data_IF_807355791858
#
_entry.id   IF_807355791858
#
_cell.length_a   1.000
_cell.length_b   1.000
_cell.length_c   1.000
_cell.angle_alpha   90.00
_cell.angle_beta   90.00
_cell.angle_gamma   90.00
#
_symmetry.space_group_name_H-M   'P 1'
#
loop_
_entity.id
_entity.type
_entity.pdbx_description
1 polymer ?
#
# COMPACT_ATOMS: atom_id res chain seq x y z
N UNK A 1 -23.33 0.48 -7.21
CA UNK A 1 -22.35 -1.20 -6.82
C UNK A 1 -21.12 -0.85 -6.66
N UNK A 2 -20.52 -1.39 -5.62
CA UNK A 2 -19.17 -1.06 -5.26
C UNK A 2 -18.34 -1.85 -5.79
N UNK A 3 -16.95 -1.35 -6.28
CA UNK A 3 -16.50 -2.03 -7.61
C UNK A 3 -15.81 -3.44 -6.94
N UNK A 4 -15.52 -3.09 -5.20
CA UNK A 4 -15.23 -4.05 -4.37
C UNK A 4 -16.17 -4.62 -3.58
N UNK A 5 -16.54 -5.74 -2.86
CA UNK A 5 -17.08 -6.52 -2.14
C UNK A 5 -17.05 -7.53 -1.53
N UNK A 6 -16.67 -7.82 -0.28
CA UNK A 6 -16.44 -8.88 0.44
C UNK A 6 -17.70 -8.98 1.87
N UNK A 7 -18.25 -10.23 1.49
CA UNK A 7 -19.06 -10.29 3.19
C UNK A 7 -18.70 -11.33 3.85
N UNK A 8 -18.56 -11.23 4.99
CA UNK A 8 -17.82 -12.76 5.60
C UNK A 8 -16.57 -13.71 4.74
N UNK A 9 -16.04 -13.06 4.42
CA UNK A 9 -14.93 -13.66 4.01
C UNK A 9 -13.52 -14.57 4.33
N UNK A 10 -13.36 -15.76 4.66
CA UNK A 10 -12.80 -16.60 5.36
C UNK A 10 -11.68 -17.41 4.42
N UNK A 11 -10.62 -18.00 4.87
CA UNK A 11 -9.66 -18.50 3.89
C UNK A 11 -8.57 -19.27 5.03
N UNK A 12 -9.07 -20.31 4.97
CA UNK A 12 -8.31 -21.86 5.62
C UNK A 12 -7.42 -22.43 4.55
N UNK A 13 -6.19 -22.44 5.38
CA UNK A 13 -5.60 -23.64 4.53
C UNK A 13 -5.07 -24.85 5.26
N UNK A 14 -5.02 -26.05 4.81
CA UNK A 14 -4.75 -27.41 5.40
C UNK A 14 -3.30 -27.65 5.20
N UNK A 15 -2.27 -27.70 6.11
CA UNK A 15 -1.05 -27.53 6.32
C UNK A 15 -0.51 -29.14 6.70
N UNK A 16 0.01 -29.81 6.05
CA UNK A 16 0.43 -31.53 5.74
C UNK A 16 1.79 -31.60 6.61
N UNK A 17 2.23 -31.48 7.99
CA UNK A 17 3.21 -31.93 8.17
C UNK A 17 3.78 -32.63 8.44
N UNK A 18 5.39 -33.45 8.26
CA UNK A 18 5.55 -34.13 8.98
C UNK A 18 5.86 -34.30 9.95
N UNK A 19 5.36 -35.57 10.96
CA UNK A 19 4.95 -35.72 12.76
C UNK A 19 6.12 -36.63 12.95
N UNK A 20 7.33 -37.12 12.24
CA UNK A 20 7.99 -38.05 12.63
C UNK A 20 7.84 -39.30 10.90
N UNK A 21 9.19 -40.15 11.40
CA UNK A 21 9.48 -41.04 9.98
C UNK A 21 7.98 -41.65 9.10
N UNK A 22 6.74 -41.67 9.86
CA UNK A 22 5.35 -42.25 8.75
C UNK A 22 4.02 -41.57 9.58
N UNK A 23 4.30 -40.68 10.83
CA UNK A 23 3.01 -39.81 10.87
C UNK A 23 3.55 -38.48 9.90
N UNK A 24 2.17 -37.87 9.87
CA UNK A 24 1.62 -36.52 9.41
C UNK A 24 0.44 -35.89 10.02
N UNK A 25 1.22 -35.36 10.68
CA UNK A 25 0.33 -33.55 11.70
C UNK A 25 -1.10 -32.85 10.62
N UNK A 26 -1.65 -32.94 10.51
CA UNK A 26 -2.67 -31.68 9.91
C UNK A 26 -2.89 -30.66 10.84
N UNK A 27 -2.42 -29.33 10.21
CA UNK A 27 -2.84 -28.02 11.01
C UNK A 27 -3.44 -27.07 9.91
N UNK A 28 -4.61 -26.32 10.33
CA UNK A 28 -5.07 -25.59 9.84
C UNK A 28 -4.73 -23.91 9.71
N UNK A 29 -4.41 -23.03 8.84
CA UNK A 29 -3.69 -22.23 8.92
C UNK A 29 -4.96 -21.06 8.60
N UNK A 30 -5.35 -20.75 9.62
CA UNK A 30 -6.71 -19.30 9.48
C UNK A 30 -5.64 -18.00 8.72
N UNK A 31 -5.82 -18.34 6.96
CA UNK A 31 -5.18 -16.82 6.46
C UNK A 31 -5.76 -15.93 6.40
N UNK A 32 -7.31 -16.02 6.13
CA UNK A 32 -8.01 -14.79 6.81
C UNK A 32 -9.56 -15.67 7.28
N UNK A 33 -9.99 -15.12 8.46
CA UNK A 33 -10.91 -15.04 9.39
C UNK A 33 -12.04 -14.53 9.29
N UNK A 34 -12.29 -13.30 9.05
CA UNK A 34 -13.92 -12.76 9.02
C UNK A 34 -13.38 -11.34 8.41
N UNK A 35 -13.43 -11.05 6.90
CA UNK A 35 -13.15 -9.64 5.80
C UNK A 35 -14.48 -9.44 5.48
N UNK A 36 -14.92 -7.94 5.54
CA UNK A 36 -16.03 -7.71 5.39
C UNK A 36 -15.36 -6.20 5.13
N UNK A 37 -15.70 -5.76 3.53
CA UNK A 37 -15.81 -4.39 3.76
C UNK A 37 -16.25 -4.25 1.68
N UNK A 38 -16.35 -2.73 1.75
CA UNK A 38 -16.44 -2.51 0.02
C UNK A 38 -15.82 -1.39 -0.29
N UNK A 39 -15.53 -1.55 -1.48
CA UNK A 39 -14.48 -0.04 -2.44
C UNK A 39 -15.46 0.04 -3.08
N UNK A 40 -15.71 1.79 -3.39
CA UNK A 40 -16.49 1.99 -4.26
C UNK A 40 -15.70 2.34 -5.61
N UNK A 41 -16.25 2.49 -6.74
CA UNK A 41 -16.04 2.72 -8.15
C UNK A 41 -15.34 3.89 -8.03
N UNK A 42 -13.67 4.17 -8.35
CA UNK A 42 -12.84 5.45 -8.22
C UNK A 42 -12.30 6.00 -7.11
N UNK A 43 -12.18 4.62 -6.22
CA UNK A 43 -11.35 5.21 -5.23
C UNK A 43 -9.96 4.33 -5.38
N UNK A 44 -9.04 5.27 -4.75
CA UNK A 44 -7.45 4.89 -4.36
C UNK A 44 -7.44 4.35 -2.53
N UNK A 45 -7.44 2.94 -2.66
CA UNK A 45 -7.80 2.41 -1.23
C UNK A 45 -6.08 1.51 -1.15
N UNK A 46 -5.68 2.25 0.05
CA UNK A 46 -4.58 1.45 0.89
C UNK A 46 -5.27 0.02 1.38
N UNK A 47 -4.33 -1.10 1.08
CA UNK A 47 -4.57 -2.31 1.61
C UNK A 47 -3.18 -2.74 3.09
N UNK A 48 -3.46 -2.30 3.76
CA UNK A 48 -2.18 -2.51 5.10
C UNK A 48 -2.06 -3.28 5.96
N UNK A 49 -1.17 -3.89 6.31
CA UNK A 49 -1.38 -4.67 7.57
C UNK A 49 0.31 -5.43 7.62
N UNK A 50 0.97 -5.95 8.80
CA UNK A 50 1.82 -6.71 8.95
C UNK A 50 2.33 -7.81 7.72
N UNK A 51 3.19 -8.55 7.87
CA UNK A 51 4.03 -9.39 7.19
C UNK A 51 2.98 -10.80 7.74
N UNK A 52 2.00 -11.78 6.97
CA UNK A 52 1.38 -12.33 7.37
C UNK A 52 -0.08 -11.97 7.79
N UNK A 53 -0.79 -11.01 7.69
CA UNK A 53 -1.86 -10.61 8.25
C UNK A 53 -3.23 -11.32 6.92
N UNK A 54 -2.68 -11.25 5.82
CA UNK A 54 -3.34 -12.21 5.07
C UNK A 54 -3.73 -11.44 3.88
N UNK A 55 -2.88 -10.16 3.22
CA UNK A 55 -2.90 -9.40 2.56
C UNK A 55 -3.14 -10.12 1.31
N UNK A 56 -1.79 -10.09 0.82
CA UNK A 56 -1.85 -11.40 -0.47
C UNK A 56 -2.34 -12.35 -0.71
N UNK A 57 -2.95 -13.12 0.28
CA UNK A 57 -4.12 -14.08 -0.22
C UNK A 57 -5.54 -13.20 -0.12
N UNK A 58 -5.72 -12.40 0.22
CA UNK A 58 -7.15 -11.72 0.13
C UNK A 58 -6.55 -11.27 -1.24
N UNK A 59 -6.06 -10.29 -1.93
CA UNK A 59 -5.96 -10.01 -2.94
C UNK A 59 -6.04 -11.35 -4.10
N UNK A 60 -5.38 -12.65 -4.08
CA UNK A 60 -4.96 -13.58 -4.74
C UNK A 60 -6.77 -13.90 -4.84
N UNK A 61 -7.56 -14.12 -3.48
CA UNK A 61 -9.03 -14.54 -3.47
C UNK A 61 -10.36 -13.33 -4.44
N UNK A 62 -9.53 -11.79 -4.45
CA UNK A 62 -10.09 -10.91 -5.09
C UNK A 62 -9.76 -11.02 -7.18
N UNK A 63 -8.52 -11.43 -6.94
CA UNK A 63 -8.43 -11.87 -8.58
C UNK A 63 -8.83 -13.10 -8.96
N UNK A 64 -9.89 -13.90 -7.70
CA UNK A 64 -10.11 -15.13 -8.78
C UNK A 64 -8.67 -16.37 -8.95
N UNK A 65 -7.56 -16.23 -7.98
CA UNK A 65 -6.19 -17.14 -8.06
C UNK A 65 -6.66 -18.02 -6.85
N UNK A 66 -7.35 -17.40 -5.98
CA UNK A 66 -7.84 -18.48 -4.42
C UNK A 66 -9.17 -18.21 -4.63
N UNK A 67 -9.81 -19.73 -4.08
CA UNK A 67 -10.81 -19.55 -3.99
C UNK A 67 -11.05 -19.55 -2.09
N UNK A 68 -12.21 -18.54 -1.79
CA UNK A 68 -12.37 -18.10 -0.55
C UNK A 68 -13.07 -19.70 0.42
N UNK A 69 -12.63 -19.92 1.18
CA UNK A 69 -13.20 -21.07 1.91
C UNK A 69 -14.70 -20.62 2.60
N UNK A 70 -15.23 -19.22 3.10
CA UNK A 70 -16.45 -18.99 3.53
C UNK A 70 -16.43 -18.15 3.35
N UNK A 71 -17.55 -17.09 2.95
CA UNK A 71 -18.23 -15.68 2.91
C UNK A 71 -18.61 -15.75 1.06
N UNK A 72 -18.81 -14.26 0.71
CA UNK A 72 -19.37 -14.43 -0.85
C UNK A 72 -18.13 -13.06 -1.18
N UNK A 73 -17.36 -13.12 -2.32
CA UNK A 73 -16.85 -11.94 -2.74
C UNK A 73 -17.38 -11.58 -4.32
N UNK A 74 -17.48 -10.32 -4.56
CA UNK A 74 -17.58 -9.82 -5.82
C UNK A 74 -16.73 -8.66 -6.32
N UNK A 75 -16.19 -8.66 -7.53
CA UNK A 75 -15.58 -7.23 -8.08
C UNK A 75 -15.72 -7.35 -9.08
N UNK A 76 -15.82 -5.71 -9.51
CA UNK A 76 -16.71 -5.36 -11.03
C UNK A 76 -18.39 -6.15 -11.05
N UNK A 77 -18.67 -6.63 -10.12
CA UNK A 77 -19.79 -7.00 -10.31
C UNK A 77 -20.24 -8.30 -10.95
N UNK A 78 -18.60 -8.96 -10.48
CA UNK A 78 -18.62 -10.54 -10.94
C UNK A 78 -18.08 -11.18 -9.41
N UNK A 79 -18.04 -12.47 -9.33
CA UNK A 79 -17.90 -13.73 -8.41
C UNK A 79 -16.97 -14.23 -9.62
N UNK A 80 -15.58 -13.85 -8.63
CA UNK A 80 -13.76 -14.25 -9.28
C UNK A 80 -13.67 -15.33 -9.25
N UNK A 81 -13.46 -16.26 -8.68
CA UNK A 81 -14.07 -17.46 -9.06
C UNK A 81 -14.58 -18.30 -10.28
N UNK A 82 -15.94 -18.07 -10.62
CA UNK A 82 -16.32 -18.36 -11.45
C UNK A 82 -16.73 -17.71 -12.94
N UNK A 83 -16.29 -16.52 -12.92
CA UNK A 83 -16.01 -15.47 -13.88
C UNK A 83 -14.85 -15.38 -14.29
N UNK A 84 -13.65 -15.76 -14.18
CA UNK A 84 -11.94 -15.66 -14.53
C UNK A 84 -11.47 -14.93 -15.58
N UNK A 85 -12.28 -15.57 -16.52
CA UNK A 85 -11.85 -14.50 -18.03
C UNK A 85 -12.79 -13.73 -17.77
N UNK A 86 -13.93 -13.40 -17.47
CA UNK A 86 -14.34 -12.03 -18.03
C UNK A 86 -13.96 -11.10 -17.12
N UNK A 87 -13.65 -11.47 -15.47
CA UNK A 87 -12.66 -10.94 -14.56
C UNK A 87 -11.75 -9.90 -15.18
N UNK A 88 -10.71 -11.06 -15.41
CA UNK A 88 -9.76 -10.42 -16.37
C UNK A 88 -9.38 -9.52 -17.27
N UNK A 89 -10.54 -9.44 -17.65
CA UNK A 89 -10.56 -8.95 -18.70
C UNK A 89 -10.82 -6.83 -18.34
N UNK A 90 -11.47 -7.25 -17.33
CA UNK A 90 -11.54 -5.65 -16.17
C UNK A 90 -10.64 -5.71 -15.45
N UNK A 91 -9.79 -6.28 -14.95
CA UNK A 91 -8.65 -5.82 -13.83
C UNK A 91 -7.44 -5.91 -13.72
N UNK A 92 -6.67 -4.89 -13.55
CA UNK A 92 -5.19 -5.19 -13.50
C UNK A 92 -4.31 -5.61 -12.42
N UNK A 93 -3.45 -6.19 -12.59
CA UNK A 93 -2.98 -6.99 -11.25
C UNK A 93 -1.62 -7.21 -11.39
N UNK A 94 -1.12 -6.30 -10.64
CA UNK A 94 0.33 -6.74 -10.46
C UNK A 94 0.94 -7.18 -8.71
N UNK A 95 1.50 -8.42 -9.02
CA UNK A 95 1.99 -8.99 -8.38
C UNK A 95 3.64 -8.71 -7.96
N UNK A 96 3.91 -8.04 -6.59
CA UNK A 96 5.19 -7.40 -6.37
C UNK A 96 6.65 -9.01 -6.48
N UNK A 97 6.41 -10.21 -6.48
CA UNK A 97 7.60 -11.00 -6.61
C UNK A 97 7.24 -11.69 -7.54
N UNK A 98 6.18 -11.28 -8.27
CA UNK A 98 5.86 -12.19 -9.94
C UNK A 98 5.98 -11.50 -11.39
N UNK A 99 6.98 -11.49 -12.08
CA UNK A 99 6.58 -11.43 -13.52
C UNK A 99 6.27 -11.89 -14.04
N UNK A 100 5.15 -11.24 -14.38
CA UNK A 100 3.75 -11.29 -15.86
C UNK A 100 4.05 -10.90 -17.16
N UNK A 101 5.46 -10.57 -17.51
CA UNK A 101 6.29 -10.11 -18.61
C UNK A 101 6.85 -11.56 -19.00
N UNK A 102 7.75 -11.68 -20.67
CA UNK A 102 7.91 -12.58 -20.65
C UNK A 102 9.33 -12.49 -20.41
N UNK A 103 10.42 -13.13 -19.57
CA UNK A 103 12.01 -13.05 -19.38
C UNK A 103 13.03 -13.03 -20.48
N UNK A 104 12.98 -13.63 -21.57
CA UNK A 104 13.75 -13.46 -22.55
C UNK A 104 13.23 -13.00 -23.87
N UNK A 105 11.76 -12.02 -23.46
CA UNK A 105 11.68 -11.06 -24.74
C UNK A 105 11.76 -9.54 -24.10
N UNK A 106 12.19 -9.19 -25.45
CA UNK A 106 11.93 -7.46 -25.29
C UNK A 106 10.62 -6.91 -24.57
N UNK A 107 10.79 -5.89 -23.86
CA UNK A 107 9.32 -5.96 -23.37
C UNK A 107 7.99 -4.98 -23.75
N UNK A 108 8.36 -4.43 -25.24
CA UNK A 108 7.53 -4.32 -26.33
C UNK A 108 7.25 -5.76 -26.83
N UNK A 109 7.80 -6.61 -26.86
CA UNK A 109 6.96 -7.73 -27.25
C UNK A 109 6.26 -8.64 -26.36
N UNK A 110 6.35 -8.64 -24.68
CA UNK A 110 5.51 -8.86 -24.11
C UNK A 110 4.35 -7.74 -23.81
N UNK A 111 4.16 -6.82 -24.01
CA UNK A 111 2.92 -6.46 -24.49
C UNK A 111 2.48 -6.11 -25.66
N UNK A 112 3.09 -6.88 -26.91
CA UNK A 112 2.42 -6.99 -28.04
C UNK A 112 1.98 -8.32 -28.16
N UNK A 113 2.23 -9.34 -27.08
CA UNK A 113 1.73 -10.89 -26.68
C UNK A 113 0.05 -10.79 -25.23
N UNK A 114 0.39 -9.57 -24.55
CA UNK A 114 -0.50 -8.97 -23.84
C UNK A 114 -1.69 -8.20 -24.73
N UNK A 115 -1.22 -7.52 -25.93
CA UNK A 115 -2.43 -7.38 -26.64
C UNK A 115 -3.23 -8.22 -27.41
N UNK A 116 -2.49 -9.25 -27.45
CA UNK A 116 -3.63 -10.35 -28.56
C UNK A 116 -4.16 -11.18 -27.64
N UNK A 117 -3.13 -11.42 -26.09
CA UNK A 117 -4.14 -12.06 -24.86
C UNK A 117 -5.26 -11.41 -24.50
N UNK A 118 -5.39 -10.10 -24.24
CA UNK A 118 -6.47 -9.73 -23.70
C UNK A 118 -7.50 -9.20 -25.01
N UNK A 119 -6.78 -9.37 -26.29
CA UNK A 119 -7.64 -8.54 -27.27
C UNK A 119 -8.00 -7.47 -27.21
N UNK A 120 -7.13 -6.74 -26.92
CA UNK A 120 -6.91 -4.87 -26.80
C UNK A 120 -7.02 -4.50 -28.25
N UNK A 121 -7.91 -3.79 -28.82
CA UNK A 121 -8.34 -2.93 -29.94
C UNK A 121 -7.08 -2.19 -30.42
N UNK A 122 -6.69 -1.93 -31.79
CA UNK A 122 -5.13 -1.40 -31.85
C UNK A 122 -5.38 -0.04 -31.12
N UNK A 123 -6.19 0.73 -31.31
CA UNK A 123 -6.63 2.12 -30.80
C UNK A 123 -6.38 2.45 -29.54
N UNK A 124 -6.97 1.81 -28.63
CA UNK A 124 -6.88 1.71 -27.79
C UNK A 124 -4.83 1.07 -26.86
N UNK A 125 -4.46 0.33 -27.50
CA UNK A 125 -3.42 -0.40 -27.39
C UNK A 125 -2.46 0.83 -27.59
N UNK A 126 -2.33 1.04 -28.60
CA UNK A 126 -1.25 2.49 -29.40
C UNK A 126 -1.56 3.87 -28.48
N UNK A 127 -2.70 4.29 -28.00
CA UNK A 127 -3.27 5.08 -27.19
C UNK A 127 -2.46 5.21 -25.62
N UNK A 128 -2.60 4.03 -25.07
CA UNK A 128 -2.39 3.52 -23.71
C UNK A 128 -0.75 3.48 -23.85
N UNK A 129 -0.12 2.52 -25.06
CA UNK A 129 1.32 2.17 -24.96
C UNK A 129 2.33 3.72 -24.72
N UNK A 130 1.64 4.67 -25.60
CA UNK A 130 2.17 6.21 -26.03
C UNK A 130 2.17 6.69 -24.74
N UNK A 131 1.11 6.80 -23.93
CA UNK A 131 0.72 7.66 -22.77
C UNK A 131 2.11 6.80 -21.73
N UNK A 132 2.29 5.70 -21.27
CA UNK A 132 3.13 4.73 -20.53
C UNK A 132 4.47 5.12 -20.85
N UNK A 133 4.82 5.11 -22.20
CA UNK A 133 6.00 5.11 -23.01
C UNK A 133 6.59 6.80 -22.10
N UNK A 134 5.62 7.80 -22.59
CA UNK A 134 5.93 8.83 -21.80
C UNK A 134 6.01 9.22 -20.46
N UNK A 135 4.73 8.84 -19.68
CA UNK A 135 4.86 8.67 -18.14
C UNK A 135 5.56 7.43 -17.39
N UNK A 136 6.47 7.14 -17.92
CA UNK A 136 7.31 5.68 -17.03
C UNK A 136 8.42 5.96 -17.99
N UNK A 137 8.62 6.79 -19.11
CA UNK A 137 10.21 6.68 -19.75
C UNK A 137 10.73 5.17 -20.14
N UNK A 138 9.65 4.83 -20.86
CA UNK A 138 9.86 3.43 -21.40
C UNK A 138 11.05 2.97 -22.23
N UNK A 139 11.12 4.21 -23.30
CA UNK A 139 11.66 4.17 -24.74
C UNK A 139 13.09 3.95 -24.69
N UNK A 140 13.79 4.06 -23.30
CA UNK A 140 14.97 3.79 -23.21
C UNK A 140 15.48 2.17 -22.86
N UNK A 141 14.47 1.86 -22.80
CA UNK A 141 14.44 -0.08 -22.45
C UNK A 141 13.49 -0.87 -23.13
N UNK A 142 12.83 -0.25 -23.50
CA UNK A 142 11.55 -0.67 -24.46
C UNK A 142 11.78 -2.30 -25.61
N UNK A 143 13.05 -1.57 -25.83
CA UNK A 143 13.63 -3.39 -26.35
C UNK A 143 14.43 -3.88 -25.82
N UNK A 144 14.58 -3.59 -24.68
CA UNK A 144 16.00 -4.53 -23.87
C UNK A 144 15.07 -5.73 -23.17
N UNK A 145 15.48 -6.98 -23.49
CA UNK A 145 14.81 -8.16 -22.86
C UNK A 145 14.94 -8.35 -21.30
N UNK A 146 13.40 -8.52 -20.57
CA UNK A 146 13.00 -8.62 -19.49
C UNK A 146 14.07 -8.72 -18.21
N UNK A 147 14.40 -10.06 -18.41
CA UNK A 147 16.09 -10.00 -17.80
C UNK A 147 16.67 -9.35 -17.43
N UNK A 148 17.42 -8.43 -18.69
CA UNK A 148 17.85 -7.27 -18.32
C UNK A 148 17.87 -6.47 -18.03
N UNK A 149 16.60 -5.77 -17.55
CA UNK A 149 16.31 -4.69 -17.16
C UNK A 149 16.56 -4.73 -15.22
N UNK A 150 16.75 -3.33 -14.91
CA UNK A 150 16.79 -2.97 -13.35
C UNK A 150 15.70 -3.28 -12.71
N UNK A 151 15.28 -3.37 -11.62
CA UNK A 151 14.03 -3.47 -10.72
C UNK A 151 12.80 -2.67 -10.92
N UNK A 152 13.67 -1.15 -10.63
CA UNK A 152 13.01 -0.09 -11.31
C UNK A 152 12.38 -0.36 -12.80
N UNK A 153 13.16 -0.64 -13.75
CA UNK A 153 12.78 -0.92 -14.97
C UNK A 153 11.33 -2.01 -15.14
N UNK A 154 12.16 -3.21 -14.51
CA UNK A 154 10.68 -3.65 -14.38
C UNK A 154 9.07 -3.57 -14.03
N UNK A 155 9.21 -2.63 -12.90
CA UNK A 155 8.50 -2.43 -12.23
C UNK A 155 7.31 -1.90 -13.18
N UNK A 156 7.90 -0.92 -13.80
CA UNK A 156 7.59 0.16 -14.68
C UNK A 156 6.62 -0.62 -16.04
N UNK A 157 7.57 -1.40 -16.62
CA UNK A 157 7.47 -2.22 -17.69
C UNK A 157 5.81 -3.62 -17.40
N UNK A 158 5.94 -3.54 -15.70
CA UNK A 158 4.65 -4.78 -15.04
C UNK A 158 3.81 -3.58 -15.11
N UNK A 159 3.92 -2.24 -14.45
CA UNK A 159 2.84 -1.49 -14.28
C UNK A 159 2.01 -1.49 -15.84
N UNK A 160 2.97 -0.74 -16.72
CA UNK A 160 2.43 -0.89 -17.84
C UNK A 160 1.56 -1.75 -18.47
N UNK A 161 1.89 -2.85 -18.03
CA UNK A 161 1.53 -4.64 -18.31
C UNK A 161 -0.10 -4.69 -17.78
N UNK A 162 0.17 -4.59 -16.23
CA UNK A 162 -1.45 -4.41 -15.81
C UNK A 162 -2.72 -3.16 -16.79
N UNK A 163 -1.73 -1.99 -17.12
CA UNK A 163 -2.66 -1.25 -16.97
C UNK A 163 -3.22 -1.19 -18.68
N UNK A 164 -2.38 -1.55 -19.77
CA UNK A 164 -2.26 -1.39 -21.35
C UNK A 164 -3.88 -1.49 -21.55
N UNK A 165 -5.02 -3.04 -21.07
CA UNK A 165 -5.93 -3.11 -21.40
C UNK A 165 -7.15 -2.24 -21.32
N UNK A 166 -6.84 -1.42 -20.01
CA UNK A 166 -7.85 -0.30 -19.94
C UNK A 166 -8.65 -1.01 -18.52
N UNK A 167 -8.14 -1.16 -17.61
CA UNK A 167 -8.82 -1.82 -16.24
C UNK A 167 -9.61 -1.00 -16.08
N UNK A 168 -10.65 -1.40 -15.29
CA UNK A 168 -11.98 -1.11 -14.32
C UNK A 168 -11.25 -1.07 -12.91
N UNK A 169 -10.36 -1.92 -12.10
CA UNK A 169 -10.01 -2.27 -10.80
C UNK A 169 -8.60 -2.60 -11.52
N UNK A 170 -7.55 -1.60 -10.38
CA UNK A 170 -6.23 -2.56 -10.22
C UNK A 170 -5.82 -2.72 -8.94
N UNK A 171 -5.32 -3.82 -9.05
CA UNK A 171 -4.62 -4.48 -7.68
C UNK A 171 -3.04 -4.17 -7.69
N UNK A 172 -2.48 -3.80 -6.74
CA UNK A 172 -1.02 -3.82 -6.47
C UNK A 172 -0.96 -3.89 -5.80
N UNK A 173 0.42 -4.93 -5.40
CA UNK A 173 1.09 -5.64 -4.20
C UNK A 173 2.62 -5.32 -4.14
N UNK A 174 2.78 -4.45 -3.37
CA UNK A 174 3.66 -3.57 -3.24
C UNK A 174 4.64 -2.50 -4.42
N UNK A 175 3.84 -2.14 -5.28
CA UNK A 175 4.17 -1.15 -6.81
C UNK A 175 5.78 -0.62 -6.90
N UNK A 176 5.78 -0.28 -5.39
CA UNK A 176 7.14 0.76 -5.19
C UNK A 176 7.84 0.34 -4.83
N UNK A 177 8.47 -0.63 -4.00
CA UNK A 177 9.31 -1.27 -3.62
C UNK A 177 10.82 -1.35 -5.24
N UNK A 178 12.10 -0.81 -3.92
CA UNK A 178 13.07 -0.98 -4.77
C UNK A 178 13.33 0.04 -6.06
N UNK A 179 12.03 1.00 -5.97
CA UNK A 179 12.34 2.31 -6.82
C UNK A 179 13.18 3.29 -5.96
N UNK A 180 13.77 3.77 -7.05
CA UNK A 180 14.51 5.03 -6.39
C UNK A 180 13.16 6.24 -6.38
N UNK A 181 13.15 7.62 -5.47
CA UNK A 181 12.90 8.64 -5.72
C UNK A 181 11.86 9.24 -6.74
N UNK A 182 12.67 9.09 -8.12
CA UNK A 182 12.30 9.80 -9.27
C UNK A 182 11.31 8.83 -10.26
N UNK A 183 11.35 7.36 -10.00
CA UNK A 183 10.81 6.31 -10.25
C UNK A 183 9.26 6.18 -9.35
N UNK A 184 9.61 6.27 -8.16
CA UNK A 184 8.45 6.39 -7.38
C UNK A 184 7.78 7.13 -7.84
N UNK A 185 7.80 8.87 -7.92
CA UNK A 185 7.42 9.24 -7.51
C UNK A 185 6.63 9.33 -9.52
N UNK A 186 7.43 8.94 -10.59
CA UNK A 186 6.39 8.54 -11.33
C UNK A 186 5.29 7.78 -11.67
N UNK A 187 5.39 6.33 -10.97
CA UNK A 187 4.39 5.62 -10.38
C UNK A 187 3.23 5.85 -9.79
N UNK A 188 3.33 7.00 -8.78
CA UNK A 188 2.71 7.35 -8.30
C UNK A 188 1.53 8.74 -9.27
N UNK A 189 2.43 9.93 -9.82
CA UNK A 189 1.35 9.99 -10.97
C UNK A 189 0.78 9.29 -11.85
N UNK A 190 1.04 8.44 -12.03
CA UNK A 190 0.82 7.17 -13.17
C UNK A 190 -0.89 7.01 -12.46
N UNK A 191 -0.84 6.74 -11.23
CA UNK A 191 -2.12 6.13 -10.69
C UNK A 191 -2.76 7.55 -10.41
N UNK A 192 -2.40 8.44 -10.18
CA UNK A 192 -3.56 9.65 -9.41
C UNK A 192 -4.35 9.81 -11.06
N UNK A 193 -3.44 9.87 -12.09
CA UNK A 193 -3.67 10.79 -13.52
C UNK A 193 -5.09 9.27 -14.01
N UNK A 194 -4.58 8.36 -14.09
CA UNK A 194 -5.43 7.01 -13.99
C UNK A 194 -6.72 7.09 -13.24
N UNK A 195 -6.53 7.32 -11.93
CA UNK A 195 -7.72 7.21 -11.35
C UNK A 195 -8.81 9.01 -11.34
N UNK A 196 -7.93 10.05 -11.56
CA UNK A 196 -8.82 11.02 -11.85
C UNK A 196 -9.08 11.11 -13.21
N UNK A 197 -8.35 10.67 -14.28
CA UNK A 197 -9.22 11.02 -16.10
C UNK A 197 -9.94 9.78 -16.39
N UNK A 198 -10.14 8.44 -16.03
CA UNK A 198 -10.51 7.34 -16.11
C UNK A 198 -11.13 7.36 -14.94
N UNK A 199 -11.45 7.33 -13.77
CA UNK A 199 -12.51 6.63 -13.03
C UNK A 199 -11.61 5.45 -12.43
N UNK A 200 -10.76 5.22 -12.96
CA UNK A 200 -10.10 3.59 -12.19
C UNK A 200 -10.08 3.54 -10.53
N UNK A 201 -10.71 2.27 -10.49
CA UNK A 201 -10.08 2.43 -8.78
C UNK A 201 -8.95 1.54 -8.28
N UNK A 202 -8.20 1.91 -7.00
CA UNK A 202 -7.01 1.16 -7.16
C UNK A 202 -6.99 0.70 -5.76
N UNK A 203 -6.32 -0.76 -5.50
CA UNK A 203 -6.34 -1.80 -4.42
C UNK A 203 -4.71 -1.92 -4.20
N UNK A 204 -4.11 -0.64 -3.37
CA UNK A 204 -2.92 -0.94 -3.44
C UNK A 204 -2.29 -1.79 -1.67
N UNK A 205 -1.57 -2.47 -2.35
CA UNK A 205 -0.66 -2.58 -0.48
C UNK A 205 0.48 -1.71 -0.70
N UNK A 206 1.04 -1.31 0.57
CA UNK A 206 2.32 -0.75 0.69
C UNK A 206 3.01 -1.60 1.78
N UNK A 207 4.35 -1.52 2.33
CA UNK A 207 4.99 -1.30 3.29
C UNK A 207 5.25 0.48 3.50
N UNK A 208 5.37 0.49 2.55
CA UNK A 208 5.40 2.58 2.82
C UNK A 208 4.87 3.05 3.05
N UNK A 209 4.31 3.38 4.14
CA UNK A 209 3.23 3.61 4.50
C UNK A 209 3.04 5.41 4.17
N UNK A 210 4.27 5.84 3.96
CA UNK A 210 4.29 7.26 2.89
C UNK A 210 3.65 7.27 1.38
N UNK A 211 3.55 6.18 0.85
CA UNK A 211 3.04 6.18 -0.19
C UNK A 211 1.60 6.21 0.08
N UNK A 212 1.28 5.79 1.00
CA UNK A 212 -0.22 4.95 1.20
C UNK A 212 -1.09 6.34 1.13
N UNK A 213 -0.66 7.26 2.27
CA UNK A 213 -1.07 8.61 2.26
C UNK A 213 -0.88 9.58 1.47
N UNK A 214 0.57 9.55 0.75
CA UNK A 214 -0.24 10.62 -0.29
C UNK A 214 -0.94 9.87 -1.60
N UNK A 215 -1.29 8.50 -1.88
CA UNK A 215 -1.91 7.96 -2.89
C UNK A 215 -3.69 8.09 -2.36
N UNK A 216 -3.77 7.35 -0.94
CA UNK A 216 -4.95 6.73 -0.92
C UNK A 216 -5.75 7.45 -0.16
N UNK A 217 -6.90 8.02 -0.31
CA UNK A 217 -7.71 9.08 0.56
C UNK A 217 -8.38 8.23 1.64
N UNK A 218 -8.28 6.35 1.23
CA UNK A 218 -9.00 5.47 2.00
C UNK A 218 -7.61 4.36 2.87
N UNK A 219 -7.97 4.12 3.96
CA UNK A 219 -7.12 3.07 4.52
C UNK A 219 -7.65 1.73 4.76
N UNK A 220 -7.44 0.90 4.68
CA UNK A 220 -8.49 -0.69 5.21
C UNK A 220 -6.94 -1.32 5.89
N UNK A 221 -6.80 -1.50 7.01
CA UNK A 221 -5.68 -1.83 7.97
C UNK A 221 -6.39 -3.34 8.37
N UNK A 222 -5.55 -4.28 8.06
CA UNK A 222 -5.76 -6.01 8.54
C UNK A 222 -4.70 -6.26 9.31
N UNK A 223 -5.55 -7.15 10.36
CA UNK A 223 -4.25 -7.99 11.01
C UNK A 223 -4.84 -9.78 11.46
N UNK A 224 -3.70 -10.51 11.21
CA UNK A 224 -4.35 -11.76 11.80
C UNK A 224 -5.78 -12.30 10.65
N UNK A 225 -5.81 -12.07 9.80
CA UNK A 225 -7.01 -12.22 8.75
C UNK A 225 -8.21 -11.43 8.92
N UNK A 226 -7.92 -10.46 9.83
CA UNK A 226 -9.20 -9.21 10.06
C UNK A 226 -9.19 -7.96 10.06
N UNK A 227 -10.52 -7.40 9.32
CA UNK A 227 -10.12 -6.05 9.61
C UNK A 227 -10.23 -4.83 10.99
N UNK A 228 -9.09 -4.35 10.94
CA UNK A 228 -8.75 -3.77 12.20
C UNK A 228 -9.13 -2.18 12.57
N UNK A 229 -9.15 -1.46 10.91
CA UNK A 229 -9.35 -0.27 10.88
C UNK A 229 -10.32 -0.36 9.06
N UNK A 230 -11.23 1.06 9.41
CA UNK A 230 -11.52 0.93 8.03
C UNK A 230 -12.05 2.85 7.91
N UNK A 231 -11.26 3.71 7.41
CA UNK A 231 -11.65 4.54 7.07
C UNK A 231 -10.36 6.02 6.35
N UNK A 232 -10.95 6.97 6.32
CA UNK A 232 -9.56 7.92 5.78
C UNK A 232 -8.38 7.92 6.78
N UNK A 233 -7.17 8.80 6.22
CA UNK A 233 -5.97 8.79 6.65
C UNK A 233 -5.87 10.19 7.72
N UNK A 234 -7.26 10.91 7.62
CA UNK A 234 -7.03 11.88 8.48
C UNK A 234 -7.92 11.71 9.64
N UNK A 235 -8.67 10.92 9.57
CA UNK A 235 -9.29 9.92 10.78
C UNK A 235 -8.78 9.38 11.24
N UNK A 236 -7.52 8.15 10.84
CA UNK A 236 -7.17 7.22 11.41
C UNK A 236 -5.79 8.51 12.62
N UNK A 237 -5.23 9.68 11.87
CA UNK A 237 -4.70 10.27 12.36
C UNK A 237 -5.11 11.34 13.58
N UNK A 238 -5.96 11.50 13.58
CA UNK A 238 -6.92 11.86 14.66
C UNK A 238 -7.19 11.47 15.61
N UNK A 239 -7.47 9.67 15.63
CA UNK A 239 -7.75 9.04 16.49
C UNK A 239 -6.73 7.99 17.35
N UNK A 240 -5.74 8.07 16.57
CA UNK A 240 -4.52 7.42 16.87
C UNK A 240 -3.05 8.22 16.69
N UNK A 241 -3.07 9.41 16.54
CA UNK A 241 -2.13 10.17 16.04
C UNK A 241 -1.76 11.64 17.50
N UNK A 242 -2.45 11.09 18.52
CA UNK A 242 -2.54 12.25 19.39
C UNK A 242 -1.45 13.09 20.06
N UNK A 243 -0.27 12.47 19.96
CA UNK A 243 1.10 12.65 20.55
C UNK A 243 2.17 13.08 19.37
N UNK A 244 2.06 14.10 19.50
CA UNK A 244 3.11 14.96 18.43
C UNK A 244 4.55 15.33 19.01
N UNK A 245 5.09 15.80 18.71
CA UNK A 245 6.83 15.73 18.86
C UNK A 245 6.93 17.56 18.18
N UNK A 246 7.38 18.20 19.88
CA UNK A 246 8.10 19.43 19.83
C UNK A 246 9.73 18.86 19.56
N UNK A 247 10.39 19.63 18.40
CA UNK A 247 11.55 19.67 18.46
C UNK A 247 12.38 20.84 18.80
N UNK A 248 13.16 20.92 19.99
CA UNK A 248 13.69 22.06 19.77
C UNK A 248 15.28 21.78 19.91
N UNK A 249 16.00 22.67 19.04
CA UNK A 249 17.07 23.39 18.75
C UNK A 249 17.90 24.44 20.23
N UNK A 250 18.69 23.94 21.53
CA UNK A 250 18.91 24.66 22.33
C UNK A 250 20.67 25.75 21.68
N UNK A 251 20.72 26.99 22.36
CA UNK A 251 21.82 27.50 22.40
C UNK A 251 23.07 26.68 22.55
N UNK A 252 22.94 25.99 23.75
CA UNK A 252 23.73 24.92 24.07
C UNK A 252 23.45 23.79 24.85
N UNK A 253 24.10 22.54 24.47
CA UNK A 253 24.21 21.53 24.60
C UNK A 253 23.61 21.65 26.25
N UNK A 254 22.21 21.06 26.62
CA UNK A 254 22.14 21.42 27.80
C UNK A 254 21.19 19.76 28.62
N UNK A 255 20.88 19.59 30.04
CA UNK A 255 19.93 18.43 30.38
C UNK A 255 18.31 18.53 29.48
N UNK A 256 17.91 17.50 29.61
CA UNK A 256 16.53 17.18 29.39
C UNK A 256 15.63 18.29 29.88
N UNK A 257 15.01 18.54 28.96
CA UNK A 257 13.88 19.83 29.88
C UNK A 257 13.02 19.27 30.11
N UNK A 258 12.49 19.71 31.41
CA UNK A 258 11.28 19.00 32.65
C UNK A 258 9.79 20.25 32.32
N UNK A 259 9.57 19.25 31.30
CA UNK A 259 7.75 20.07 30.91
C UNK A 259 6.75 19.25 31.27
N UNK A 260 6.04 19.95 32.09
CA UNK A 260 4.48 19.83 32.37
C UNK A 260 3.73 19.13 31.34
N UNK A 261 3.75 17.69 31.58
CA UNK A 261 2.44 17.09 30.65
C UNK A 261 2.84 16.42 29.00
N UNK A 262 4.32 16.96 28.91
CA UNK A 262 4.97 16.35 27.90
C UNK A 262 6.98 15.87 28.28
N UNK A 263 7.33 14.83 27.47
CA UNK A 263 8.26 13.65 27.89
C UNK A 263 9.34 13.90 27.04
N UNK A 264 10.44 14.33 27.35
CA UNK A 264 11.69 13.88 26.26
C UNK A 264 11.71 13.02 26.28
N UNK A 265 11.97 12.71 24.76
CA UNK A 265 11.89 10.80 23.85
C UNK A 265 13.51 10.96 23.49
N UNK A 266 14.20 12.22 23.39
CA UNK A 266 15.51 12.01 22.34
C UNK A 266 16.30 13.54 22.59
N UNK A 267 17.33 12.90 23.08
CA UNK A 267 18.13 14.18 23.22
C UNK A 267 19.57 13.85 22.27
N UNK A 268 20.30 14.81 21.27
CA UNK A 268 21.63 14.94 20.84
C UNK A 268 22.14 16.13 21.15
N UNK A 269 22.59 15.90 21.39
CA UNK A 269 23.92 17.77 22.04
C UNK A 269 22.82 18.90 22.36
N UNK A 270 22.93 19.59 21.46
CA UNK A 270 21.52 21.07 21.48
C UNK A 270 19.70 20.30 21.84
N UNK A 271 20.12 19.69 20.72
CA UNK A 271 18.80 19.29 19.80
C UNK A 271 18.15 18.26 20.76
N UNK A 272 16.65 18.51 21.23
CA UNK A 272 15.97 17.84 22.19
C UNK A 272 14.28 17.35 21.48
N UNK A 273 14.01 16.17 21.17
CA UNK A 273 12.89 16.13 20.66
C UNK A 273 11.30 15.57 21.90
N UNK A 274 10.42 16.06 21.94
CA UNK A 274 9.09 16.57 23.30
C UNK A 274 8.10 15.81 23.06
N UNK A 275 8.07 14.43 23.42
CA UNK A 275 6.51 14.55 22.88
C UNK A 275 5.39 14.82 23.59
N UNK A 276 4.30 15.05 23.17
CA UNK A 276 3.31 15.71 23.69
C UNK A 276 2.03 15.53 23.33
N UNK A 277 0.77 14.96 24.07
CA UNK A 277 -0.73 15.24 23.86
C UNK A 277 -0.99 16.41 23.20
N UNK A 278 -1.53 16.55 21.93
CA UNK A 278 -2.03 17.85 21.23
C UNK A 278 -3.39 18.57 21.61
N UNK A 279 -4.23 17.58 22.22
CA UNK A 279 -5.56 17.66 22.60
C UNK A 279 -5.29 18.32 23.89
N UNK A 280 -4.42 18.05 24.72
CA UNK A 280 -4.12 18.88 25.85
C UNK A 280 -3.29 19.90 26.44
N UNK A 281 -2.19 19.75 25.24
CA UNK A 281 -1.42 20.74 25.77
C UNK A 281 -0.56 21.26 24.17
N UNK A 282 -1.23 22.35 23.51
CA UNK A 282 -0.77 23.35 22.34
C UNK A 282 0.55 23.23 22.86
N UNK A 283 1.41 23.46 21.09
CA UNK A 283 2.68 23.40 20.80
C UNK A 283 3.12 25.06 21.36
N UNK A 284 2.29 25.78 21.31
CA UNK A 284 2.78 27.35 21.78
C UNK A 284 3.09 27.24 23.14
N UNK A 285 2.53 26.64 24.06
CA UNK A 285 2.44 26.40 25.37
C UNK A 285 3.57 25.86 25.92
N UNK A 286 4.05 24.70 25.02
CA UNK A 286 5.05 23.97 25.16
C UNK A 286 6.59 24.68 24.98
N UNK A 287 6.18 25.47 23.90
CA UNK A 287 7.48 26.21 23.58
C UNK A 287 7.85 26.99 24.30
N UNK A 288 6.92 27.97 24.84
CA UNK A 288 6.95 29.27 25.93
C UNK A 288 8.00 28.39 27.43
N UNK A 289 7.03 27.13 27.27
CA UNK A 289 7.58 26.68 28.86
C UNK A 289 9.13 26.03 28.36
N UNK A 290 9.33 25.82 26.95
CA UNK A 290 10.49 25.12 26.79
C UNK A 290 11.96 26.64 26.78
N UNK A 291 11.29 27.97 26.39
CA UNK A 291 12.33 28.78 26.18
C UNK A 291 12.57 29.33 27.74
N UNK A 292 11.41 29.20 28.62
CA UNK A 292 11.17 29.72 29.79
C UNK A 292 12.55 29.08 30.82
N UNK A 293 13.00 27.63 30.29
CA UNK A 293 13.75 26.82 30.95
C UNK A 293 15.34 27.03 30.29
N UNK A 294 15.43 27.13 29.16
CA UNK A 294 17.14 27.14 27.94
C UNK A 294 16.47 27.88 26.85
N UNK A 295 17.68 28.54 26.54
CA UNK A 295 17.54 29.57 25.18
C UNK A 295 17.73 28.72 24.14
N UNK A 296 16.66 28.95 23.31
CA UNK A 296 16.12 28.33 22.23
C UNK A 296 16.86 29.11 21.18
N UNK A 297 17.28 27.94 20.33
CA UNK A 297 18.05 28.72 18.91
C UNK A 297 17.08 28.53 17.72
N UNK A 298 16.40 26.93 17.28
CA UNK A 298 15.11 26.89 16.47
C UNK A 298 14.48 25.76 17.81
N UNK A 299 13.07 25.89 16.27
CA UNK A 299 12.41 24.52 16.93
C UNK A 299 11.30 24.10 15.90
N UNK A 300 10.75 22.97 15.46
CA UNK A 300 10.15 22.31 14.76
C UNK A 300 9.34 21.45 15.31
N UNK A 301 7.91 21.59 15.22
CA UNK A 301 6.55 20.78 15.35
C UNK A 301 6.72 20.03 14.56
N UNK A 302 7.12 18.26 14.95
CA UNK A 302 6.50 17.32 14.13
C UNK A 302 4.98 16.77 14.29
N UNK A 303 4.30 16.42 13.30
CA UNK A 303 2.90 15.56 13.08
C UNK A 303 3.60 14.20 13.40
N UNK A 304 2.38 13.21 13.88
CA UNK A 304 2.80 12.13 14.47
C UNK A 304 3.14 11.70 12.67
N UNK A 305 4.04 10.58 12.62
CA UNK A 305 4.00 10.15 10.81
C UNK A 305 3.33 8.85 11.06
N UNK A 306 2.38 8.36 10.27
CA UNK A 306 1.21 7.22 9.72
C UNK A 306 2.02 5.95 10.29
N UNK A 307 3.13 6.06 9.66
CA UNK A 307 4.02 4.44 10.58
C UNK A 307 3.79 4.50 12.45
N UNK A 308 4.14 5.31 12.78
CA UNK A 308 3.60 5.62 14.34
C UNK A 308 2.89 5.41 14.57
N UNK A 309 1.23 5.95 14.01
CA UNK A 309 -0.02 5.99 14.21
C UNK A 309 0.00 4.73 13.89
N UNK A 310 -0.14 3.39 13.16
CA UNK A 310 -0.20 2.27 12.58
C UNK A 310 0.46 1.38 13.26
N UNK A 311 1.52 1.68 14.17
CA UNK A 311 2.30 0.65 14.92
C UNK A 311 1.92 0.88 16.36
N UNK A 312 1.19 1.84 16.39
CA UNK A 312 0.23 1.60 17.93
C UNK A 312 -1.28 1.32 17.77
N UNK A 313 -1.72 0.91 17.07
CA UNK A 313 -2.83 0.23 16.28
C UNK A 313 -2.59 -1.34 16.50
N UNK A 314 -1.40 -1.67 16.14
CA UNK A 314 -1.13 -3.15 16.69
C UNK A 314 -0.40 -3.56 17.85
N UNK A 315 0.14 -2.43 18.21
CA UNK A 315 0.36 -2.53 19.72
C UNK A 315 -0.34 -2.46 21.17
N UNK A 316 -1.75 -1.56 20.48
CA UNK A 316 -3.01 -1.81 21.74
C UNK A 316 -4.26 -2.66 21.85
N UNK A 317 -3.21 -3.93 20.66
CA UNK A 317 -4.33 -5.44 20.55
C UNK A 317 -3.10 -6.23 20.61
N UNK A 318 -2.46 -6.13 20.93
CA UNK A 318 -1.49 -7.73 22.09
C UNK A 318 -1.54 -7.35 23.17
#
# INVERSE_FOLDING_TARGET
>A
MPAIELEHVGKDFVVRRAAGRFRRRTDVVHAVSDLSFSVEPGSLVGYIGPNGAGKSTTVKMLTGILVPSRGRISVAGLVPTRQRTKLAGRIGVMFGQRVQLWWDLPLIESFELLRHIYRIPSQIYERNLSAFRQLLDLDKFLWTPVRQLSLGQRIRGELTAAMLHDPEILFLDEPTIGLDVIARQRVREVLLSANRERGMTVLLTSHDLTDIERLCSRILIIDRGRLIFDGDVDTLKARYGKERVLVVDLEEPGPALQLDGARVIRVEGPRQWIAFDGERLSAAQLTAAAAAQAPLRDLTVQEPEIEDVVRRIYQERL
#
